data_IF_060260572912
#
_entry.id   IF_060260572912
#
_cell.length_a   1.000
_cell.length_b   1.000
_cell.length_c   1.000
_cell.angle_alpha   90.00
_cell.angle_beta   90.00
_cell.angle_gamma   90.00
#
_symmetry.space_group_name_H-M   'P 1'
#
loop_
_entity.id
_entity.type
_entity.pdbx_description
1 polymer ?
#
# COMPACT_ATOMS: atom_id res chain seq x y z
N UNK A 1 -46.75 29.28 -24.30
CA UNK A 1 -44.97 29.22 -25.46
C UNK A 1 -44.42 28.79 -23.92
N UNK A 2 -44.35 28.49 -22.36
CA UNK A 2 -43.28 28.02 -21.40
C UNK A 2 -43.27 26.46 -21.81
N UNK A 3 -44.06 25.68 -22.35
CA UNK A 3 -43.81 24.30 -22.04
C UNK A 3 -42.86 23.59 -23.45
N UNK A 4 -43.21 24.55 -24.56
CA UNK A 4 -41.81 24.62 -25.49
C UNK A 4 -40.50 24.45 -25.31
N UNK A 5 -40.50 25.68 -24.66
CA UNK A 5 -38.90 26.03 -23.98
C UNK A 5 -37.97 24.89 -23.13
N UNK A 6 -39.05 24.46 -22.16
CA UNK A 6 -38.61 23.40 -21.23
C UNK A 6 -38.25 21.99 -21.68
N UNK A 7 -39.32 21.88 -22.70
CA UNK A 7 -38.74 20.38 -23.90
C UNK A 7 -37.89 20.66 -24.59
N UNK A 8 -37.45 21.60 -25.11
CA UNK A 8 -35.63 22.06 -25.64
C UNK A 8 -34.80 21.49 -24.46
N UNK A 9 -35.25 22.24 -23.70
CA UNK A 9 -34.02 22.03 -22.16
C UNK A 9 -33.33 20.35 -22.03
N UNK A 10 -34.79 19.82 -22.24
CA UNK A 10 -35.18 18.37 -21.71
C UNK A 10 -34.42 17.66 -22.88
N UNK A 11 -34.57 17.81 -24.06
CA UNK A 11 -34.07 17.30 -24.95
C UNK A 11 -32.44 17.77 -25.29
N UNK A 12 -32.08 19.00 -24.84
CA UNK A 12 -30.63 19.45 -24.55
C UNK A 12 -30.03 18.41 -23.63
N UNK A 13 -30.39 18.15 -22.67
CA UNK A 13 -30.10 17.46 -21.61
C UNK A 13 -29.98 16.00 -21.76
N UNK A 14 -30.63 15.36 -22.22
CA UNK A 14 -30.78 14.17 -22.94
C UNK A 14 -29.93 13.70 -23.83
N UNK A 15 -29.86 14.96 -24.87
CA UNK A 15 -28.54 14.70 -25.48
C UNK A 15 -27.26 14.96 -25.16
N UNK A 16 -27.01 15.72 -24.07
CA UNK A 16 -25.39 15.91 -23.14
C UNK A 16 -25.52 14.42 -22.47
N UNK A 17 -26.71 13.82 -22.03
CA UNK A 17 -26.34 12.57 -21.06
C UNK A 17 -26.17 11.39 -22.46
N UNK A 18 -26.98 11.34 -23.48
CA UNK A 18 -26.36 10.54 -24.02
C UNK A 18 -25.43 10.49 -25.05
N UNK A 19 -24.62 11.75 -25.24
CA UNK A 19 -23.06 11.66 -25.87
C UNK A 19 -22.50 11.41 -24.69
N UNK A 20 -22.66 11.92 -23.20
CA UNK A 20 -21.51 11.36 -22.17
C UNK A 20 -21.51 9.79 -22.39
N UNK A 21 -22.60 9.10 -22.34
CA UNK A 21 -22.69 7.69 -22.05
C UNK A 21 -21.47 7.44 -23.19
N UNK A 22 -22.37 8.03 -24.73
CA UNK A 22 -21.34 7.06 -25.76
C UNK A 22 -19.99 7.40 -26.03
N UNK A 23 -19.70 8.13 -24.95
CA UNK A 23 -17.92 8.83 -25.20
C UNK A 23 -17.39 7.75 -24.28
N UNK A 24 -18.21 7.31 -23.20
CA UNK A 24 -18.16 6.48 -21.78
C UNK A 24 -17.56 4.95 -22.99
N UNK A 25 -18.88 4.40 -23.42
CA UNK A 25 -18.78 2.88 -24.32
C UNK A 25 -17.34 3.00 -25.00
N UNK A 26 -17.38 4.20 -25.87
CA UNK A 26 -16.34 3.84 -26.91
C UNK A 26 -14.92 4.06 -26.75
N UNK A 27 -14.82 4.58 -24.92
CA UNK A 27 -13.65 4.44 -24.20
C UNK A 27 -13.33 3.23 -23.72
N UNK A 28 -14.06 2.41 -23.02
CA UNK A 28 -13.99 1.48 -22.70
C UNK A 28 -13.47 0.09 -23.97
N UNK A 29 -14.50 0.12 -24.98
CA UNK A 29 -14.20 -0.08 -26.28
C UNK A 29 -12.82 -0.06 -26.59
N UNK A 30 -12.33 1.20 -26.41
CA UNK A 30 -11.15 1.28 -27.13
C UNK A 30 -10.28 0.66 -26.28
N UNK A 31 -10.26 0.27 -24.80
CA UNK A 31 -9.84 -0.13 -23.88
C UNK A 31 -9.40 -1.63 -24.03
N UNK A 32 -10.77 -2.05 -24.49
CA UNK A 32 -10.30 -3.67 -24.60
C UNK A 32 -10.49 -4.07 -25.71
N UNK A 33 -10.32 -3.11 -27.14
CA UNK A 33 -9.75 -3.71 -27.44
C UNK A 33 -8.03 -3.55 -27.96
N UNK A 34 -7.73 -2.65 -27.28
CA UNK A 34 -6.10 -2.08 -26.65
C UNK A 34 -5.89 -3.78 -26.15
N UNK A 35 -6.30 -4.50 -25.58
CA UNK A 35 -6.03 -5.89 -24.35
C UNK A 35 -5.65 -4.71 -23.08
N UNK A 36 -5.92 -3.74 -22.92
CA UNK A 36 -5.60 -3.00 -21.65
C UNK A 36 -6.43 -3.64 -20.80
N UNK A 37 -6.21 -4.48 -20.06
CA UNK A 37 -6.75 -5.26 -19.06
C UNK A 37 -8.14 -4.47 -18.19
N UNK A 38 -9.22 -4.79 -17.70
CA UNK A 38 -10.31 -4.03 -16.69
C UNK A 38 -9.35 -3.54 -15.64
N UNK A 39 -8.01 -4.18 -15.51
CA UNK A 39 -7.36 -4.00 -14.16
C UNK A 39 -6.61 -2.82 -14.54
N UNK A 40 -5.63 -2.18 -15.19
CA UNK A 40 -5.06 -1.26 -16.07
C UNK A 40 -5.70 0.20 -15.34
N UNK A 41 -6.58 0.75 -15.57
CA UNK A 41 -6.50 1.76 -14.52
C UNK A 41 -7.16 1.91 -13.34
N UNK A 42 -7.32 0.83 -12.55
CA UNK A 42 -7.29 0.50 -10.97
C UNK A 42 -5.89 0.32 -10.90
N UNK A 43 -4.91 -0.28 -11.33
CA UNK A 43 -3.35 -0.54 -11.04
C UNK A 43 -2.74 0.99 -10.95
N UNK A 44 -3.07 1.60 -12.17
CA UNK A 44 -2.28 3.04 -12.46
C UNK A 44 -2.98 4.04 -11.50
N UNK A 45 -4.12 3.86 -10.77
CA UNK A 45 -5.05 4.51 -9.94
C UNK A 45 -3.92 4.73 -8.52
N UNK A 46 -3.65 2.92 -8.02
CA UNK A 46 -2.78 2.77 -6.92
C UNK A 46 -1.69 3.16 -7.06
N UNK A 47 -0.92 2.92 -8.27
CA UNK A 47 0.11 3.93 -8.11
C UNK A 47 0.41 5.05 -7.76
N UNK A 48 -0.41 5.81 -8.78
CA UNK A 48 -0.47 7.50 -8.29
C UNK A 48 -0.87 7.56 -6.57
N UNK A 49 -1.75 6.87 -5.55
CA UNK A 49 -2.08 6.89 -4.54
C UNK A 49 -0.33 6.17 -3.97
N UNK A 50 -0.03 5.65 -4.56
CA UNK A 50 1.24 4.82 -3.60
C UNK A 50 2.49 5.58 -3.72
N UNK A 51 2.50 6.75 -5.04
CA UNK A 51 3.48 8.06 -4.47
C UNK A 51 3.10 9.02 -4.01
N UNK A 52 1.88 9.39 -4.25
CA UNK A 52 1.36 10.17 -3.29
C UNK A 52 1.57 10.31 -1.78
N UNK A 53 1.76 8.67 -1.68
CA UNK A 53 1.85 8.48 -0.29
C UNK A 53 3.45 8.06 0.25
N UNK A 54 4.07 8.58 -0.83
CA UNK A 54 5.64 8.86 -0.32
C UNK A 54 6.09 9.81 -0.31
N UNK A 55 5.02 10.78 -1.48
CA UNK A 55 5.56 11.97 -1.43
C UNK A 55 5.10 13.16 -0.19
N UNK A 56 4.17 12.68 0.17
CA UNK A 56 3.78 13.32 1.51
C UNK A 56 3.60 12.41 3.06
N UNK A 57 4.62 11.69 3.10
CA UNK A 57 5.15 10.65 4.35
C UNK A 57 4.90 12.06 5.53
N UNK A 58 5.96 12.78 4.87
CA UNK A 58 6.35 13.60 6.16
C UNK A 58 5.27 14.01 6.66
N UNK A 59 4.38 14.59 5.73
CA UNK A 59 2.79 15.52 6.49
C UNK A 59 2.04 14.67 7.63
N UNK A 60 2.55 12.86 7.31
CA UNK A 60 1.20 12.10 8.56
C UNK A 60 2.65 11.64 9.82
N UNK A 61 1.59 11.34 10.49
CA UNK A 61 2.24 11.00 11.85
C UNK A 61 1.23 9.12 11.94
N UNK A 62 2.14 8.14 12.11
CA UNK A 62 1.21 7.20 11.79
C UNK A 62 1.86 6.18 13.32
N UNK A 63 0.96 5.63 13.75
CA UNK A 63 0.56 4.62 14.90
C UNK A 63 -0.27 3.52 14.98
N UNK A 64 -0.12 2.52 15.48
CA UNK A 64 -0.79 1.29 15.37
C UNK A 64 -1.02 1.25 16.65
N UNK A 65 -2.76 0.44 17.01
CA UNK A 65 -3.44 0.11 18.36
C UNK A 65 -3.06 -1.13 18.63
N UNK A 66 -3.62 -1.55 19.98
CA UNK A 66 -3.15 -3.21 20.28
C UNK A 66 -3.87 -4.52 19.38
N UNK A 67 -5.27 -3.91 18.83
CA UNK A 67 -5.73 -4.13 17.68
C UNK A 67 -5.45 -4.96 16.36
N UNK A 68 -4.32 -4.00 16.20
CA UNK A 68 -3.45 -4.24 15.11
C UNK A 68 -4.07 -2.81 13.84
N UNK A 69 -5.20 -2.14 14.37
CA UNK A 69 -4.84 -1.27 13.29
C UNK A 69 -4.00 -0.11 13.05
N UNK A 70 -4.41 0.82 11.97
CA UNK A 70 -3.47 1.63 11.93
C UNK A 70 -4.19 3.47 12.05
N UNK A 71 -3.76 4.21 12.84
CA UNK A 71 -3.91 5.20 12.78
C UNK A 71 -3.06 6.34 12.09
N UNK A 72 -4.07 6.92 10.94
CA UNK A 72 -2.57 7.65 10.46
C UNK A 72 -3.20 9.17 10.15
N UNK A 73 -2.63 9.94 11.31
CA UNK A 73 -2.90 11.47 11.41
C UNK A 73 -1.97 12.53 10.52
N UNK A 74 -2.84 13.61 10.33
CA UNK A 74 -2.52 14.89 9.54
C UNK A 74 -2.25 15.86 10.18
N UNK A 75 -1.03 16.12 9.82
CA UNK A 75 0.05 17.30 11.03
C UNK A 75 -0.86 18.39 10.72
N UNK A 76 -1.47 18.63 9.80
CA UNK A 76 -1.87 20.15 9.31
C UNK A 76 -3.17 20.13 10.08
N UNK A 77 -4.08 19.15 10.18
CA UNK A 77 -5.53 19.74 10.84
C UNK A 77 -5.79 18.68 11.83
N UNK A 78 -4.64 17.56 12.51
CA UNK A 78 -5.16 16.67 13.27
C UNK A 78 -6.21 15.86 13.12
N UNK A 79 -6.22 15.67 11.52
CA UNK A 79 -7.42 14.75 10.95
C UNK A 79 -6.74 13.09 11.44
N UNK A 80 -7.29 12.58 11.69
CA UNK A 80 -7.02 11.03 12.04
C UNK A 80 -8.13 10.26 11.27
N UNK A 81 -7.14 9.23 10.23
CA UNK A 81 -7.95 8.50 9.26
C UNK A 81 -6.92 7.07 9.96
N UNK A 82 -8.12 5.54 10.32
CA UNK A 82 -8.34 4.33 10.65
C UNK A 82 -8.09 3.70 9.49
N UNK A 83 -7.51 3.20 9.44
CA UNK A 83 -6.64 1.56 8.42
C UNK A 83 -7.33 0.68 9.02
N UNK A 84 -7.90 -0.44 8.52
CA UNK A 84 -8.14 -1.86 9.27
C UNK A 84 -7.28 -2.88 8.38
N UNK A 85 -7.16 -3.61 8.52
CA UNK A 85 -6.79 -4.82 8.16
C UNK A 85 -7.81 -5.97 8.44
N UNK A 86 -8.66 -6.76 6.96
CA UNK A 86 -9.72 -7.36 7.22
C UNK A 86 -9.07 -8.98 7.02
N UNK A 87 -7.72 -8.93 7.14
CA UNK A 87 -6.83 -10.59 7.48
C UNK A 87 -7.11 -11.51 6.29
N UNK A 88 -7.70 -10.83 5.02
CA UNK A 88 -7.61 -11.85 3.78
C UNK A 88 -7.82 -10.70 2.23
N UNK A 89 -7.14 -11.16 1.50
CA UNK A 89 -7.53 -10.71 0.19
C UNK A 89 -8.72 -11.60 -0.76
N UNK A 90 -10.16 -10.87 -0.55
CA UNK A 90 -10.99 -11.47 -1.61
C UNK A 90 -10.83 -10.64 -3.04
N UNK A 91 -9.83 -10.35 -3.57
CA UNK A 91 -9.63 -9.91 -5.08
C UNK A 91 -9.13 -10.83 -5.85
N UNK A 92 -9.94 -10.97 -7.12
CA UNK A 92 -9.74 -11.96 -8.34
C UNK A 92 -7.70 -11.30 -8.69
N UNK A 93 -7.36 -12.85 -8.35
CA UNK A 93 -5.69 -12.17 -8.27
C UNK A 93 -5.21 -11.36 -9.85
N UNK A 94 -6.10 -11.41 -10.82
CA UNK A 94 -5.42 -11.55 -12.44
C UNK A 94 -6.46 -9.61 -12.43
N UNK A 95 -6.84 -9.65 -11.75
CA UNK A 95 -7.85 -7.88 -11.83
C UNK A 95 -6.70 -7.06 -11.37
N UNK A 96 -5.57 -7.49 -11.38
CA UNK A 96 -4.47 -6.51 -10.79
C UNK A 96 -4.82 -5.46 -9.77
N UNK A 97 -5.47 -5.48 -9.09
CA UNK A 97 -5.84 -4.25 -7.61
C UNK A 97 -4.80 -4.11 -6.91
N UNK A 98 -4.08 -5.39 -6.98
CA UNK A 98 -2.60 -5.02 -6.06
C UNK A 98 -1.59 -4.14 -6.11
N UNK A 99 -1.48 -2.98 -5.68
CA UNK A 99 0.15 -2.41 -5.60
C UNK A 99 0.85 -3.40 -5.13
N UNK A 100 1.98 -2.87 -5.81
CA UNK A 100 3.13 -3.23 -5.41
C UNK A 100 3.51 -3.52 -3.83
N UNK A 101 3.30 -2.61 -3.34
CA UNK A 101 3.70 -2.13 -2.39
C UNK A 101 2.76 -3.21 -1.22
N UNK A 102 2.30 -4.18 -1.70
CA UNK A 102 1.05 -4.48 -1.16
C UNK A 102 -0.22 -4.06 -0.66
N UNK A 103 -0.69 -2.67 -0.93
CA UNK A 103 -1.87 -2.19 -0.88
C UNK A 103 -2.69 -2.91 -1.81
N UNK A 104 -3.90 -3.33 -0.81
CA UNK A 104 -5.25 -4.03 -1.54
C UNK A 104 -6.72 -3.17 -1.15
N UNK A 105 -7.43 -2.85 -2.16
CA UNK A 105 -8.65 -2.16 -1.26
C UNK A 105 -9.88 -3.24 -0.90
N UNK A 106 -9.89 -4.73 -1.03
CA UNK A 106 -10.10 -5.46 -0.84
C UNK A 106 -9.52 -6.54 0.74
N UNK A 107 -8.26 -5.67 0.94
CA UNK A 107 -7.71 -6.55 2.32
C UNK A 107 -7.66 -5.20 3.51
N UNK A 108 -7.66 -4.11 3.05
CA UNK A 108 -7.74 -3.04 3.89
C UNK A 108 -8.72 -1.81 3.83
N UNK A 109 -9.51 -1.59 4.98
CA UNK A 109 -10.38 -0.21 4.60
C UNK A 109 -10.04 0.81 5.14
N UNK A 110 -10.23 1.74 4.97
CA UNK A 110 -9.82 3.11 5.39
C UNK A 110 -10.83 4.34 5.60
N UNK A 111 -11.48 5.16 6.30
CA UNK A 111 -12.16 5.73 7.09
C UNK A 111 -12.66 7.03 6.05
N UNK A 112 -11.23 7.25 5.25
CA UNK A 112 -10.97 8.80 4.83
C UNK A 112 -12.25 8.71 3.23
N UNK A 113 -13.22 7.73 3.62
CA UNK A 113 -14.67 7.93 2.22
C UNK A 113 -14.19 7.57 0.43
N UNK A 114 -12.77 7.69 0.37
CA UNK A 114 -12.23 7.82 -1.23
C UNK A 114 -11.80 6.31 -1.28
N UNK A 115 -12.63 5.16 -0.73
CA UNK A 115 -12.11 3.82 -1.26
C UNK A 115 -13.18 3.50 -2.12
N UNK A 116 -12.96 3.83 -3.58
CA UNK A 116 -13.45 3.36 -5.11
C UNK A 116 -13.24 1.88 -5.05
N UNK A 117 -13.70 0.66 -5.92
CA UNK A 117 -13.82 -1.21 -5.75
C UNK A 117 -12.62 -1.26 -6.39
N UNK A 118 -11.57 -1.72 -5.84
CA UNK A 118 -10.35 -2.49 -6.19
C UNK A 118 -8.71 -0.75 -6.47
N UNK A 119 -9.44 -0.16 -5.82
CA UNK A 119 -8.64 1.10 -5.86
C UNK A 119 -8.20 1.41 -4.43
N UNK A 120 -7.35 1.44 -3.68
CA UNK A 120 -6.48 1.65 -2.35
C UNK A 120 -6.46 3.28 -2.25
N UNK A 121 -6.95 3.81 -1.10
CA UNK A 121 -6.60 4.97 -1.07
C UNK A 121 -4.91 5.44 -0.58
N UNK A 122 -4.38 6.49 -0.38
CA UNK A 122 -3.24 6.76 0.18
C UNK A 122 -2.84 6.69 1.88
N UNK A 123 -3.91 6.41 2.53
CA UNK A 123 -3.85 6.30 4.00
C UNK A 123 -3.34 4.84 4.23
N UNK A 124 -4.33 4.05 2.97
CA UNK A 124 -3.77 2.67 3.06
C UNK A 124 -2.21 2.08 2.80
N UNK A 125 -1.53 3.04 1.68
CA UNK A 125 -0.20 3.02 1.20
C UNK A 125 0.80 3.43 2.04
N UNK A 126 0.03 4.41 3.05
CA UNK A 126 0.69 4.88 4.22
C UNK A 126 1.44 3.86 5.46
N UNK A 127 0.00 3.32 5.71
CA UNK A 127 0.13 2.62 6.98
C UNK A 127 0.75 1.09 6.21
N UNK A 128 0.73 0.35 5.16
CA UNK A 128 1.73 -0.47 4.69
C UNK A 128 2.56 -0.49 4.78
N UNK A 129 3.27 0.40 4.43
CA UNK A 129 4.92 0.79 4.45
C UNK A 129 5.38 1.05 6.10
N UNK A 130 4.54 1.95 6.94
CA UNK A 130 4.97 2.01 7.80
C UNK A 130 5.22 0.93 8.75
N UNK A 131 4.18 -0.10 8.37
CA UNK A 131 4.22 -1.71 8.71
C UNK A 131 5.88 -2.14 8.18
N UNK A 132 5.83 -2.46 7.15
CA UNK A 132 7.04 -2.61 6.63
C UNK A 132 8.49 -2.03 6.84
N UNK A 133 8.62 -0.89 7.49
CA UNK A 133 9.41 -0.44 7.94
C UNK A 133 9.58 -0.62 9.75
N UNK A 134 9.19 -0.81 10.37
CA UNK A 134 8.72 -1.71 11.47
C UNK A 134 9.50 -3.12 11.71
N UNK A 135 8.76 -3.55 10.44
CA UNK A 135 9.73 -5.16 10.49
C UNK A 135 11.09 -5.11 9.94
N UNK A 136 11.39 -4.16 9.28
CA UNK A 136 13.08 -3.96 9.15
C UNK A 136 13.64 -3.96 10.11
N UNK A 137 13.13 -2.51 11.03
CA UNK A 137 14.02 -2.20 12.39
C UNK A 137 13.91 -3.33 13.20
N UNK A 138 12.59 -4.04 13.57
CA UNK A 138 13.38 -5.54 14.41
C UNK A 138 13.90 -6.31 14.23
N UNK A 139 14.09 -6.87 12.44
CA UNK A 139 14.87 -7.37 12.23
C UNK A 139 16.13 -7.05 12.25
N UNK A 140 16.90 -5.79 12.34
CA UNK A 140 18.05 -5.39 12.04
C UNK A 140 18.53 -5.41 13.58
N UNK A 141 17.65 -5.36 14.75
CA UNK A 141 17.86 -5.59 16.16
C UNK A 141 18.41 -6.98 16.49
N UNK A 142 17.42 -7.63 16.28
CA UNK A 142 17.80 -9.01 16.07
C UNK A 142 19.18 -9.68 15.52
N UNK A 143 19.65 -9.01 14.39
CA UNK A 143 20.73 -9.67 13.97
C UNK A 143 22.34 -9.47 14.14
N UNK A 144 22.07 -8.37 14.87
CA UNK A 144 23.60 -7.93 15.54
C UNK A 144 23.88 -8.46 17.22
N UNK A 145 24.34 -9.82 17.08
CA UNK A 145 24.74 -10.54 18.90
C UNK A 145 26.58 -9.97 18.84
N UNK A 146 26.98 -9.51 17.81
CA UNK A 146 28.75 -9.72 17.79
C UNK A 146 29.31 -8.40 17.09
N UNK A 147 28.56 -7.50 17.02
CA UNK A 147 29.89 -6.23 16.24
C UNK A 147 30.43 -5.39 17.24
N UNK A 148 30.30 -5.41 18.58
CA UNK A 148 31.58 -5.21 19.93
C UNK A 148 32.82 -6.17 20.24
N UNK A 149 32.74 -6.82 19.44
CA UNK A 149 34.45 -7.26 19.32
C UNK A 149 35.26 -6.92 19.18
N UNK A 150 35.68 -5.82 20.12
CA UNK A 150 37.10 -4.69 19.43
C UNK A 150 38.32 -5.97 18.61
N UNK A 151 38.65 -5.98 17.92
CA UNK A 151 39.87 -6.65 17.62
C UNK A 151 41.26 -7.07 17.72
N UNK A 152 41.47 -5.87 19.07
CA UNK A 152 42.74 -5.42 19.96
C UNK A 152 42.83 -6.23 21.30
N UNK A 153 41.54 -7.32 21.87
CA UNK A 153 42.14 -7.91 23.20
C UNK A 153 43.01 -9.05 22.90
N UNK A 154 44.30 -8.98 22.90
CA UNK A 154 45.37 -10.07 22.71
C UNK A 154 45.51 -10.77 24.19
N UNK A 155 44.29 -10.80 24.90
CA UNK A 155 44.40 -11.15 26.35
C UNK A 155 43.67 -12.50 26.97
N UNK A 156 43.66 -13.68 25.71
CA UNK A 156 43.38 -14.88 26.35
C UNK A 156 44.38 -16.17 25.95
N UNK A 157 45.60 -16.62 26.46
CA UNK A 157 46.13 -17.16 25.88
C UNK A 157 45.32 -18.54 26.49
N UNK A 158 44.61 -19.66 25.68
CA UNK A 158 44.23 -20.57 26.67
C UNK A 158 45.43 -22.01 26.53
N UNK A 159 45.94 -21.94 28.06
CA UNK A 159 46.88 -23.04 28.01
C UNK A 159 46.19 -24.73 27.77
N UNK A 160 46.55 -24.94 26.78
CA UNK A 160 46.19 -26.26 26.24
C UNK A 160 46.80 -27.35 27.07
N UNK A 161 46.63 -28.18 28.16
CA UNK A 161 47.33 -29.74 28.60
C UNK A 161 47.73 -30.35 27.97
N UNK A 162 49.12 -30.28 27.87
CA UNK A 162 49.49 -31.77 27.16
C UNK A 162 49.74 -32.74 27.65
N UNK A 163 49.01 -33.62 26.86
CA UNK A 163 49.29 -35.18 26.88
C UNK A 163 48.42 -35.90 26.24
N UNK A 164 48.81 -36.79 25.30
CA UNK A 164 48.34 -37.57 24.31
C UNK A 164 49.63 -37.94 23.75
N UNK A 165 49.98 -38.93 24.18
CA UNK A 165 51.60 -39.79 23.40
C UNK A 165 50.63 -41.34 23.06
N UNK A 166 50.98 -42.12 22.19
CA UNK A 166 50.78 -43.24 21.27
C UNK A 166 51.37 -43.93 21.53
N UNK A 167 51.04 -45.31 21.71
CA UNK A 167 52.32 -46.03 21.60
C UNK A 167 52.88 -46.98 20.19
N UNK A 168 53.85 -47.05 20.31
CA UNK A 168 54.94 -47.16 19.46
C UNK A 168 54.09 -49.02 18.69
N UNK A 169 54.17 -49.61 17.63
CA UNK A 169 54.22 -50.69 17.11
C UNK A 169 54.24 -50.49 15.05
#
# INVERSE_FOLDING_TARGET
MLSRKTNIRVDELLQTLYDAFDWVVRSIAKQVGRRLKKAAPRRAENIKNCQAAIDQTNLYVLSKDDEGNYEVEKKSDGIVYFVRDNLGCLCFQDENCHCVCGACSYRFTCTCLYQLSGISCKHIHLAIRYDSSIEEEQFRDETEPFANLDPYDNTTTFDLPDSFNPPLS
#
